data_IF_796666618099
#
_entry.id   IF_796666618099
#
_cell.length_a   1.000
_cell.length_b   1.000
_cell.length_c   1.000
_cell.angle_alpha   90.00
_cell.angle_beta   90.00
_cell.angle_gamma   90.00
#
_symmetry.space_group_name_H-M   'P 1'
#
loop_
_entity.id
_entity.type
_entity.pdbx_description
1 polymer ?
#
# COMPACT_ATOMS: atom_id res chain seq x y z
N UNK A 1 -11.69 -3.95 0.68
CA UNK A 1 -11.15 -5.08 0.91
C UNK A 1 -9.67 -5.26 0.63
N UNK A 2 -9.27 -5.51 -0.76
CA UNK A 2 -7.99 -5.98 -1.21
C UNK A 2 -7.21 -4.71 -0.66
N UNK A 3 -7.18 -3.14 -0.67
CA UNK A 3 -6.23 -1.88 -0.65
C UNK A 3 -6.00 -2.10 0.92
N UNK A 4 -7.25 -2.88 1.59
CA UNK A 4 -6.86 -2.05 3.46
C UNK A 4 -6.06 -3.45 3.47
N UNK A 5 -6.61 -4.17 3.02
CA UNK A 5 -5.41 -6.08 3.59
C UNK A 5 -4.15 -5.75 3.31
N UNK A 6 -3.77 -5.15 1.96
CA UNK A 6 -2.65 -4.68 1.27
C UNK A 6 -1.83 -4.09 2.09
N UNK A 7 -2.54 -2.81 2.26
CA UNK A 7 -1.75 -2.06 3.28
C UNK A 7 -1.59 -2.73 4.70
N UNK A 8 -2.65 -2.98 5.32
CA UNK A 8 -2.20 -3.60 6.53
C UNK A 8 -0.82 -4.49 6.57
N UNK A 9 -0.76 -5.45 5.80
CA UNK A 9 0.59 -6.13 5.66
C UNK A 9 1.58 -5.39 5.29
N UNK A 10 1.65 -4.14 4.35
CA UNK A 10 3.04 -3.55 4.32
C UNK A 10 3.39 -2.70 5.29
N UNK A 11 2.25 -1.96 5.97
CA UNK A 11 2.66 -1.30 7.31
C UNK A 11 3.14 -2.24 8.54
N UNK A 12 2.53 -3.51 8.96
CA UNK A 12 2.89 -4.58 9.46
C UNK A 12 4.14 -4.99 9.62
N UNK A 13 4.70 -5.62 8.24
CA UNK A 13 6.07 -6.25 7.79
C UNK A 13 7.40 -4.64 7.48
N UNK A 14 6.69 -3.34 7.67
CA UNK A 14 7.62 -2.66 7.80
C UNK A 14 7.97 -1.91 9.15
N UNK A 15 7.06 -2.40 9.79
CA UNK A 15 7.18 -1.94 11.68
C UNK A 15 8.39 -3.08 12.22
N UNK A 16 7.56 -4.23 11.67
CA UNK A 16 8.46 -5.21 12.07
C UNK A 16 10.09 -5.15 11.90
N UNK A 17 10.47 -4.78 11.02
CA UNK A 17 12.06 -4.60 9.87
C UNK A 17 12.69 -3.03 10.64
N UNK A 18 11.87 -2.53 11.00
CA UNK A 18 12.22 -1.16 11.30
C UNK A 18 12.38 -1.54 12.45
N UNK A 19 11.68 -2.31 13.17
CA UNK A 19 11.90 -2.57 14.52
C UNK A 19 13.10 -3.52 15.16
N UNK A 20 13.26 -4.43 14.02
CA UNK A 20 14.24 -4.85 13.71
C UNK A 20 15.94 -4.25 13.42
N UNK A 21 15.66 -3.46 13.07
CA UNK A 21 16.95 -2.58 12.46
C UNK A 21 16.89 -1.71 11.92
N UNK A 22 16.89 -0.50 13.37
CA UNK A 22 16.43 1.11 12.81
C UNK A 22 17.20 1.67 12.22
N UNK A 23 18.85 1.19 12.02
CA UNK A 23 19.20 2.11 11.05
C UNK A 23 18.83 1.84 9.30
N UNK A 24 17.91 1.00 9.13
CA UNK A 24 17.06 0.95 8.15
C UNK A 24 16.01 1.56 7.79
N UNK A 25 15.50 2.12 9.16
CA UNK A 25 14.11 2.65 9.01
C UNK A 25 13.48 3.28 7.96
N UNK A 26 14.53 4.57 7.39
CA UNK A 26 14.64 5.26 6.26
C UNK A 26 13.95 4.93 5.19
N UNK A 27 15.03 3.85 4.63
CA UNK A 27 15.00 3.35 3.34
C UNK A 27 13.72 2.27 3.89
N UNK A 28 13.35 1.22 4.66
CA UNK A 28 11.79 0.82 5.17
C UNK A 28 10.76 1.51 4.19
N UNK A 29 10.97 3.00 5.49
CA UNK A 29 9.49 3.75 4.99
C UNK A 29 9.64 4.36 3.97
N UNK A 30 10.44 4.53 3.07
CA UNK A 30 10.42 5.03 1.91
C UNK A 30 9.82 3.97 0.70
N UNK A 31 10.35 2.82 0.93
CA UNK A 31 9.76 1.25 0.23
C UNK A 31 7.81 1.39 0.78
N UNK A 32 8.11 1.52 2.13
CA UNK A 32 6.54 1.20 2.27
C UNK A 32 5.48 2.12 2.02
N UNK A 33 6.00 3.56 1.43
CA UNK A 33 4.85 4.53 0.97
C UNK A 33 5.01 4.35 -0.59
N UNK A 34 6.21 3.31 -1.02
CA UNK A 34 6.13 2.99 -2.27
C UNK A 34 5.31 1.77 -2.57
N UNK A 35 5.18 0.98 -1.86
CA UNK A 35 4.42 -0.26 -1.73
C UNK A 35 2.68 0.16 -1.42
N UNK A 36 2.62 1.15 -0.82
CA UNK A 36 1.15 1.49 -0.14
C UNK A 36 0.47 2.63 -1.76
N UNK A 37 1.52 3.22 -2.13
CA UNK A 37 0.93 3.98 -3.37
C UNK A 37 0.59 3.04 -4.54
N UNK A 38 1.26 1.76 -4.91
CA UNK A 38 1.14 0.86 -5.75
C UNK A 38 -0.25 0.33 -5.49
N UNK A 39 -0.52 0.20 -4.12
CA UNK A 39 -1.89 -0.78 -3.57
C UNK A 39 -3.32 0.12 -3.65
N UNK A 40 -2.90 1.76 -3.36
CA UNK A 40 -4.11 2.54 -3.93
C UNK A 40 -3.94 2.80 -5.25
N UNK A 41 -3.49 2.86 -5.82
CA UNK A 41 -3.12 2.91 -7.60
C UNK A 41 -4.05 1.81 -8.05
N UNK A 42 -3.86 0.77 -8.03
CA UNK A 42 -4.89 -0.37 -8.05
C UNK A 42 -6.42 -0.64 -8.20
N UNK A 43 -6.60 0.05 -6.59
CA UNK A 43 -7.81 0.25 -6.10
C UNK A 43 -8.61 1.40 -6.87
N UNK A 44 -7.85 2.34 -6.72
CA UNK A 44 -8.40 3.53 -7.52
C UNK A 44 -9.07 3.18 -8.93
N UNK A 45 -7.80 2.76 -9.61
CA UNK A 45 -8.48 2.40 -11.29
C UNK A 45 -9.51 1.49 -11.02
N UNK A 46 -9.38 0.40 -10.32
CA UNK A 46 -10.82 -0.65 -10.08
C UNK A 46 -11.80 0.29 -9.75
N UNK A 47 -11.51 1.13 -8.67
CA UNK A 47 -12.99 1.73 -8.52
C UNK A 47 -13.19 3.15 -9.58
N UNK A 48 -12.29 3.73 -10.35
CA UNK A 48 -12.78 4.26 -11.61
C UNK A 48 -13.64 3.36 -12.77
N UNK A 49 -13.13 2.47 -12.90
CA UNK A 49 -13.39 1.39 -14.10
C UNK A 49 -15.06 1.04 -13.67
N UNK A 50 -15.09 0.77 -12.31
CA UNK A 50 -16.62 0.08 -11.66
C UNK A 50 -17.43 1.67 -12.29
N UNK A 51 -17.28 3.32 -11.48
CA UNK A 51 -18.12 3.75 -11.59
C UNK A 51 -18.64 4.09 -13.47
N UNK A 52 -17.31 3.92 -14.12
CA UNK A 52 -17.60 4.12 -15.61
C UNK A 52 -18.50 3.07 -16.50
N UNK A 53 -18.25 1.31 -15.92
CA UNK A 53 -19.32 0.46 -16.03
C UNK A 53 -20.38 0.53 -16.08
N UNK A 54 -20.60 1.33 -14.87
CA UNK A 54 -21.92 2.01 -14.45
C UNK A 54 -23.16 2.81 -14.66
N UNK A 55 -22.20 3.62 -15.02
CA UNK A 55 -23.14 4.59 -15.78
C UNK A 55 -22.95 4.83 -17.34
N UNK A 56 -21.77 3.97 -17.96
CA UNK A 56 -21.88 3.79 -19.43
C UNK A 56 -23.06 3.06 -20.02
#
# INVERSE_FOLDING_TARGET
MGPGIGIGLIFGSAIESMARQPESAGMVRTTMFLGIAFTEALALIGFVVFILLKYA
#
